data_IF_832804049718
#
_entry.id   IF_832804049718
#
_cell.length_a   1.000
_cell.length_b   1.000
_cell.length_c   1.000
_cell.angle_alpha   90.00
_cell.angle_beta   90.00
_cell.angle_gamma   90.00
#
_symmetry.space_group_name_H-M   'P 1'
#
loop_
_entity.id
_entity.type
_entity.pdbx_description
1 polymer ?
#
# COMPACT_ATOMS: atom_id res chain seq x y z
N UNK A 1 7.49 9.86 -21.69
CA UNK A 1 6.59 9.35 -20.78
C UNK A 1 7.10 8.09 -19.79
N UNK A 2 7.11 8.39 -18.60
CA UNK A 2 7.19 7.03 -17.31
C UNK A 2 5.33 6.73 -17.27
N UNK A 3 5.22 6.07 -17.35
CA UNK A 3 3.44 5.55 -17.22
C UNK A 3 3.72 4.13 -16.12
N UNK A 4 3.42 4.23 -14.81
CA UNK A 4 3.44 3.48 -13.90
C UNK A 4 2.15 2.70 -14.14
N UNK A 5 1.78 1.96 -13.97
CA UNK A 5 0.79 0.54 -14.06
C UNK A 5 0.28 0.89 -12.01
N UNK A 6 -1.16 1.38 -11.51
CA UNK A 6 -1.74 1.46 -10.43
C UNK A 6 -1.53 0.26 -9.71
N UNK A 7 -0.50 0.23 -9.21
CA UNK A 7 -0.09 -0.80 -8.23
C UNK A 7 -0.48 0.00 -6.77
N UNK A 8 -0.69 -0.78 -5.28
CA UNK A 8 -1.44 -0.02 -4.44
C UNK A 8 -0.44 0.45 -3.68
N UNK A 9 -0.32 1.81 -4.40
CA UNK A 9 0.37 3.20 -3.90
C UNK A 9 -0.17 3.50 -2.20
N UNK A 10 0.61 3.27 -1.15
CA UNK A 10 -0.01 4.30 0.05
C UNK A 10 0.87 4.90 0.67
N UNK A 11 0.38 6.34 1.56
CA UNK A 11 1.12 6.95 1.91
C UNK A 11 0.59 7.83 2.18
N UNK A 12 1.01 9.19 2.60
CA UNK A 12 0.47 10.66 2.82
C UNK A 12 -0.24 11.00 1.73
N UNK A 13 -1.16 11.92 1.77
CA UNK A 13 -1.76 12.88 1.14
C UNK A 13 -2.83 12.15 0.58
N UNK A 14 -3.28 11.02 1.00
CA UNK A 14 -4.31 10.81 0.20
C UNK A 14 -6.16 10.64 1.03
N UNK A 15 -6.08 11.80 2.12
CA UNK A 15 -7.48 12.26 2.43
C UNK A 15 -8.20 12.55 1.63
N UNK A 16 -7.91 13.23 0.72
CA UNK A 16 -9.14 13.52 -0.42
C UNK A 16 -9.50 12.50 -0.71
N UNK A 17 -8.97 11.06 -1.27
CA UNK A 17 -9.48 9.87 -1.90
C UNK A 17 -10.76 9.75 -1.72
N UNK A 18 -11.06 9.48 -0.22
CA UNK A 18 -12.54 9.06 0.08
C UNK A 18 -12.57 7.18 0.43
N UNK A 19 -13.34 6.74 -0.13
CA UNK A 19 -13.51 5.00 -0.19
C UNK A 19 -12.20 4.73 -1.08
N UNK A 20 -11.56 5.67 -1.99
CA UNK A 20 -10.55 5.18 -2.85
C UNK A 20 -9.08 5.28 -2.32
N UNK A 21 -9.02 5.39 -0.53
CA UNK A 21 -7.68 6.07 -0.11
C UNK A 21 -7.53 4.19 0.22
N UNK A 22 -5.87 4.21 0.48
CA UNK A 22 -5.39 3.04 0.94
C UNK A 22 -5.89 2.09 2.02
N UNK A 23 -5.60 1.27 1.98
CA UNK A 23 -5.92 0.06 3.12
C UNK A 23 -5.49 0.77 4.65
N UNK A 24 -3.96 1.11 4.36
CA UNK A 24 -3.84 1.44 5.62
C UNK A 24 -4.36 2.45 6.48
N UNK A 25 -4.52 3.33 5.36
CA UNK A 25 -5.57 4.73 5.46
C UNK A 25 -6.81 4.31 6.55
N UNK A 26 -7.80 3.19 5.62
CA UNK A 26 -8.46 2.82 6.13
C UNK A 26 -8.70 2.19 8.16
N UNK A 27 -7.43 0.97 7.36
CA UNK A 27 -7.42 0.83 8.74
C UNK A 27 -6.90 1.62 9.97
N UNK A 28 -5.99 2.33 9.35
CA UNK A 28 -5.87 3.04 11.18
C UNK A 28 -7.07 3.82 11.31
N UNK A 29 -7.78 4.85 10.35
CA UNK A 29 -9.33 5.26 10.81
C UNK A 29 -9.89 4.19 11.33
N UNK A 30 -10.58 2.86 11.01
CA UNK A 30 -10.90 2.00 11.94
C UNK A 30 -10.06 1.84 13.41
N UNK A 31 -9.45 1.77 13.44
CA UNK A 31 -8.98 1.66 14.67
C UNK A 31 -9.11 3.04 15.68
N UNK A 32 -9.05 4.07 14.82
CA UNK A 32 -9.23 5.74 15.79
C UNK A 32 -10.48 5.09 16.62
N UNK A 33 -11.50 5.04 15.34
CA UNK A 33 -13.30 4.63 15.75
C UNK A 33 -13.94 3.55 16.82
N UNK A 34 -12.93 2.54 16.34
CA UNK A 34 -13.61 1.61 17.08
C UNK A 34 -12.55 1.31 17.80
N UNK A 35 -11.24 0.89 17.82
CA UNK A 35 -10.03 -0.13 18.36
C UNK A 35 -9.77 -1.36 17.90
N UNK A 36 -10.54 -1.59 16.11
CA UNK A 36 -10.55 -2.77 15.59
C UNK A 36 -10.23 -2.21 14.08
N UNK A 37 -9.63 -3.74 13.26
CA UNK A 37 -9.40 -3.28 11.79
C UNK A 37 -9.86 -4.89 11.17
N UNK A 38 -10.74 -3.87 10.68
CA UNK A 38 -11.59 -4.98 9.71
C UNK A 38 -11.09 -5.25 8.32
N UNK A 39 -10.78 -6.76 8.24
CA UNK A 39 -10.56 -7.50 7.15
C UNK A 39 -11.75 -8.31 6.23
N UNK A 40 -11.87 -8.66 4.79
CA UNK A 40 -12.66 -9.88 4.52
C UNK A 40 -12.40 -10.97 4.79
N UNK A 41 -13.09 -11.72 5.38
CA UNK A 41 -13.24 -13.41 5.72
C UNK A 41 -12.87 -13.90 4.57
N UNK A 42 -12.73 -15.27 4.18
CA UNK A 42 -11.86 -16.04 2.93
C UNK A 42 -12.99 -15.86 1.86
N UNK A 43 -12.22 -15.95 0.85
CA UNK A 43 -13.27 -15.52 -0.40
C UNK A 43 -12.41 -16.65 -1.80
N UNK A 44 -12.58 -17.73 -2.55
CA UNK A 44 -12.48 -18.46 -3.57
C UNK A 44 -10.86 -19.14 -2.77
N UNK A 45 -9.86 -19.70 -3.39
CA UNK A 45 -8.59 -19.97 -2.91
C UNK A 45 -8.11 -19.21 -1.46
N UNK A 46 -8.49 -18.18 -1.10
CA UNK A 46 -7.98 -17.25 0.05
C UNK A 46 -8.24 -17.10 1.38
N UNK A 47 -7.75 -17.80 2.35
CA UNK A 47 -8.19 -16.97 4.12
C UNK A 47 -8.44 -16.12 4.15
N UNK A 48 -8.94 -15.88 5.56
CA UNK A 48 -9.37 -14.79 5.78
C UNK A 48 -8.09 -13.02 5.94
N UNK A 49 -8.69 -12.50 4.91
CA UNK A 49 -7.82 -11.22 5.25
C UNK A 49 -6.50 -11.98 3.95
N UNK A 50 -6.41 -13.12 3.79
CA UNK A 50 -5.48 -13.89 3.01
C UNK A 50 -5.12 -13.11 1.74
N UNK A 51 -5.83 -12.51 0.82
CA UNK A 51 -6.01 -12.22 -0.26
C UNK A 51 -4.62 -10.72 -0.57
N UNK A 52 -3.60 -11.05 -1.20
CA UNK A 52 -2.53 -10.03 -1.62
C UNK A 52 -2.35 -9.19 -2.83
N UNK A 53 -1.92 -8.53 -2.51
CA UNK A 53 -1.40 -7.03 -3.05
C UNK A 53 0.26 -6.64 -3.25
N UNK A 54 0.74 -6.34 -4.65
CA UNK A 54 1.68 -5.65 -4.19
C UNK A 54 1.71 -3.99 -4.11
N UNK A 55 1.65 -3.99 -2.49
CA UNK A 55 1.97 -2.97 -1.88
C UNK A 55 2.86 -1.82 -1.94
N UNK A 56 3.13 -0.70 -2.49
CA UNK A 56 4.13 0.51 -2.60
C UNK A 56 4.08 1.54 -1.99
N UNK A 57 4.95 1.66 -1.16
CA UNK A 57 5.27 2.92 -0.57
C UNK A 57 5.19 3.95 -1.32
N UNK A 58 4.68 5.47 -1.22
CA UNK A 58 4.38 6.50 -2.23
C UNK A 58 5.81 7.38 -2.51
N UNK A 59 6.99 7.11 -1.61
CA UNK A 59 7.87 7.35 -1.59
C UNK A 59 8.65 7.03 -2.71
N UNK A 60 8.64 5.80 -2.29
CA UNK A 60 9.34 4.53 -3.31
C UNK A 60 9.38 4.89 -4.89
N UNK A 61 7.76 5.16 -5.03
CA UNK A 61 7.19 5.49 -6.40
C UNK A 61 8.15 7.28 -6.88
N UNK A 62 7.92 7.87 -5.89
CA UNK A 62 8.77 9.37 -5.54
C UNK A 62 10.31 9.14 -5.91
N UNK A 63 10.78 7.87 -5.48
CA UNK A 63 12.17 7.76 -5.88
C UNK A 63 12.32 6.91 -7.60
N UNK A 64 11.64 6.45 -7.73
CA UNK A 64 11.10 6.09 -9.18
C UNK A 64 11.24 7.22 -10.14
N UNK A 65 10.34 8.20 -9.89
CA UNK A 65 10.69 9.21 -10.52
C UNK A 65 11.45 10.02 -10.97
N UNK A 66 12.57 10.47 -9.88
CA UNK A 66 13.32 10.70 -9.56
C UNK A 66 14.80 9.96 -10.55
N UNK A 67 14.66 8.72 -10.83
CA UNK A 67 15.77 7.82 -11.23
C UNK A 67 15.09 8.54 -12.55
N UNK A 68 14.10 8.26 -13.21
CA UNK A 68 13.76 8.59 -14.30
C UNK A 68 14.11 10.05 -14.77
N UNK A 69 14.14 11.01 -13.85
CA UNK A 69 14.56 12.64 -14.16
C UNK A 69 16.39 12.65 -14.60
N UNK A 70 16.33 11.60 -13.38
CA UNK A 70 18.16 11.66 -13.85
C UNK A 70 19.00 10.91 -14.58
N UNK A 71 17.70 9.85 -15.76
CA UNK A 71 18.07 9.61 -16.85
C UNK A 71 17.20 9.56 -17.60
N UNK A 72 17.17 10.90 -18.62
CA UNK A 72 16.19 10.92 -19.85
C UNK A 72 16.39 10.53 -20.68
N UNK A 73 17.13 9.95 -21.09
CA UNK A 73 17.84 8.41 -21.86
C UNK A 73 16.79 7.41 -21.75
N UNK A 74 16.21 7.51 -21.15
CA UNK A 74 15.51 6.20 -20.78
C UNK A 74 14.23 6.19 -20.72
N UNK A 75 13.12 6.01 -21.64
CA UNK A 75 11.92 6.05 -22.20
C UNK A 75 11.01 4.71 -21.99
N UNK A 76 9.53 4.86 -21.58
CA UNK A 76 8.88 3.31 -22.08
C UNK A 76 7.98 3.61 -21.07
N UNK A 77 7.33 2.55 -21.20
CA UNK A 77 6.26 2.07 -19.85
C UNK A 77 7.29 0.96 -18.85
N UNK A 78 6.80 0.85 -17.51
CA UNK A 78 7.53 0.78 -16.48
C UNK A 78 6.87 0.59 -15.42
N UNK A 79 6.49 -1.21 -14.94
CA UNK A 79 5.93 -0.94 -13.77
C UNK A 79 6.84 -0.99 -12.75
N UNK A 80 6.12 0.03 -11.86
CA UNK A 80 6.48 0.19 -10.48
C UNK A 80 6.02 -0.15 -9.45
N UNK A 81 6.58 -1.12 -9.21
CA UNK A 81 5.82 -2.01 -7.71
C UNK A 81 7.28 -2.42 -7.14
N UNK A 82 6.84 -3.16 -5.95
CA UNK A 82 7.87 -4.11 -5.55
C UNK A 82 8.51 -5.17 -5.72
N UNK A 83 6.97 -6.05 -6.52
CA UNK A 83 7.44 -7.10 -6.92
C UNK A 83 7.45 -8.30 -6.23
N UNK A 84 6.84 -8.10 -4.71
CA UNK A 84 6.52 -8.71 -3.87
C UNK A 84 5.32 -8.30 -2.96
N UNK A 85 4.26 -9.28 -3.47
CA UNK A 85 2.94 -9.56 -2.96
C UNK A 85 2.81 -9.50 -1.06
N UNK A 86 2.05 -8.86 -0.46
CA UNK A 86 1.74 -9.00 0.69
C UNK A 86 0.33 -9.42 0.77
N UNK A 87 0.10 -9.25 2.10
CA UNK A 87 -1.64 -9.89 2.36
C UNK A 87 -1.94 -8.70 3.41
N UNK A 88 -3.32 -8.76 3.33
CA UNK A 88 -4.28 -7.41 3.91
C UNK A 88 -3.78 -7.97 5.56
N UNK A 89 -3.94 -9.11 5.67
CA UNK A 89 -2.83 -9.49 6.92
C UNK A 89 -1.70 -8.76 7.20
N UNK A 90 -1.04 -8.66 7.15
CA UNK A 90 0.43 -8.14 7.00
C UNK A 90 0.27 -6.61 7.54
N UNK A 91 -0.91 -5.91 6.18
CA UNK A 91 -0.92 -4.61 6.77
C UNK A 91 -1.63 -4.29 8.27
N UNK A 92 -2.73 -4.85 8.26
CA UNK A 92 -3.24 -4.88 9.90
C UNK A 92 -2.74 -5.15 10.38
N UNK A 93 -1.75 -6.20 10.84
CA UNK A 93 -0.69 -6.21 11.68
C UNK A 93 0.21 -4.77 11.97
N UNK A 94 0.99 -4.77 10.81
CA UNK A 94 1.90 -3.35 11.16
C UNK A 94 0.74 -2.46 11.68
N UNK A 95 -0.35 -1.73 11.52
CA UNK A 95 -1.21 -0.75 12.15
C UNK A 95 -1.66 -1.25 13.80
N UNK A 96 -1.83 -1.87 13.88
CA UNK A 96 -2.01 -2.65 15.26
C UNK A 96 -0.75 -2.78 16.06
N UNK A 97 -0.06 -3.13 15.41
CA UNK A 97 1.34 -3.16 16.19
C UNK A 97 1.77 -1.62 16.54
N UNK A 98 1.59 -0.66 15.47
CA UNK A 98 1.40 0.63 15.56
C UNK A 98 0.99 1.34 16.86
N UNK A 99 0.09 0.83 17.07
CA UNK A 99 -0.73 1.18 18.45
C UNK A 99 -0.67 1.01 19.70
N UNK A 100 0.15 -0.54 19.35
CA UNK A 100 0.12 -1.42 20.78
C UNK A 100 -1.13 -1.96 21.15
N UNK A 101 -2.25 -1.79 20.47
CA UNK A 101 -3.57 -2.60 20.96
C UNK A 101 -4.23 -2.56 19.65
N UNK A 102 -5.65 -3.39 20.18
CA UNK A 102 -6.66 -3.60 19.37
C UNK A 102 -7.16 -4.83 19.20
N UNK A 103 -8.04 -5.58 17.98
CA UNK A 103 -8.60 -6.30 17.48
C UNK A 103 -8.64 -6.77 16.07
N UNK A 104 -8.25 -7.45 15.38
CA UNK A 104 -8.28 -8.05 13.84
C UNK A 104 -9.71 -8.45 14.04
N UNK A 105 -10.71 -8.14 12.87
CA UNK A 105 -11.99 -8.59 12.71
C UNK A 105 -12.10 -9.08 11.71
N UNK A 106 -12.39 -10.12 11.10
CA UNK A 106 -13.07 -10.69 10.00
C UNK A 106 -14.70 -10.45 9.52
N UNK A 107 -14.76 -9.63 8.17
CA UNK A 107 -16.47 -9.69 8.23
C UNK A 107 -16.57 -10.37 7.14
N UNK A 108 -17.86 -10.72 6.63
CA UNK A 108 -18.57 -11.40 5.37
C UNK A 108 -18.10 -11.02 4.31
N UNK A 109 -17.28 -11.66 3.13
CA UNK A 109 -16.99 -11.05 2.13
C UNK A 109 -18.22 -10.31 1.00
N UNK A 110 -17.85 -9.17 0.75
CA UNK A 110 -19.40 -8.64 0.50
C UNK A 110 -19.67 -9.39 -0.81
N UNK A 111 -21.06 -9.36 -1.42
CA UNK A 111 -21.90 -10.14 -2.11
C UNK A 111 -21.19 -9.31 -3.83
N UNK A 112 -21.38 -8.11 -3.64
CA UNK A 112 -21.13 -7.44 -4.94
C UNK A 112 -19.71 -7.40 -5.24
N UNK A 113 -19.09 -7.92 -4.13
CA UNK A 113 -17.17 -7.93 -5.00
C UNK A 113 -17.17 -9.25 -5.62
N UNK A 114 -18.02 -10.57 -5.26
CA UNK A 114 -17.99 -11.78 -5.69
C UNK A 114 -18.26 -12.42 -7.39
N UNK A 115 -16.68 -12.39 -8.13
CA UNK A 115 -16.11 -12.73 -9.31
C UNK A 115 -15.84 -11.47 -9.91
N UNK A 116 -15.58 -10.47 -9.24
CA UNK A 116 -15.24 -9.10 -9.93
C UNK A 116 -13.95 -9.00 -8.79
N UNK A 117 -13.56 -9.06 -7.55
CA UNK A 117 -12.58 -8.91 -6.95
C UNK A 117 -11.04 -9.69 -7.46
N UNK A 118 -10.44 -8.76 -7.36
CA UNK A 118 -8.73 -9.32 -7.94
C UNK A 118 -7.86 -9.69 -6.28
N UNK A 119 -7.97 -11.24 -6.30
CA UNK A 119 -7.31 -11.49 -5.34
C UNK A 119 -5.71 -11.68 -5.34
N UNK A 120 -5.19 -11.27 -5.92
CA UNK A 120 -3.79 -11.71 -6.19
C UNK A 120 -3.41 -10.27 -7.27
N UNK A 121 -2.35 -9.14 -6.69
CA UNK A 121 -1.45 -9.10 -7.89
C UNK A 121 -0.06 -8.57 -7.61
N UNK A 122 0.94 -8.97 -7.83
CA UNK A 122 2.04 -8.72 -8.12
C UNK A 122 2.85 -8.06 -9.53
N UNK A 123 3.53 -6.63 -9.16
CA UNK A 123 4.32 -6.44 -10.57
C UNK A 123 5.66 -7.02 -11.01
N UNK A 124 5.32 -7.41 -12.11
CA UNK A 124 7.14 -7.52 -12.38
C UNK A 124 7.65 -6.43 -12.68
N UNK A 125 8.67 -6.26 -11.82
CA UNK A 125 9.38 -4.62 -11.98
C UNK A 125 11.03 -4.99 -12.79
N UNK A 126 11.10 -6.69 -13.40
CA UNK A 126 12.27 -6.51 -14.00
C UNK A 126 12.74 -5.81 -14.83
N UNK A 127 11.80 -4.73 -15.68
CA UNK A 127 12.14 -4.01 -16.71
C UNK A 127 12.47 -3.21 -16.05
N UNK A 128 12.28 -2.14 -14.78
CA UNK A 128 12.68 -1.23 -14.23
C UNK A 128 14.14 -1.52 -13.72
N UNK A 129 14.63 -2.36 -12.76
CA UNK A 129 15.62 -2.93 -12.47
C UNK A 129 16.33 -3.15 -13.68
N UNK A 130 16.23 -3.80 -14.68
CA UNK A 130 17.23 -3.94 -15.87
C UNK A 130 17.46 -2.44 -16.31
N UNK A 131 16.75 -1.50 -16.23
CA UNK A 131 16.78 -0.07 -16.44
C UNK A 131 18.29 0.35 -15.74
N UNK A 132 18.49 0.12 -14.58
CA UNK A 132 19.40 0.35 -14.13
C UNK A 132 18.88 0.84 -12.17
N UNK A 133 17.50 1.03 -12.24
CA UNK A 133 17.04 1.33 -10.79
C UNK A 133 17.35 0.49 -9.92
N UNK A 134 18.51 0.99 -8.88
CA UNK A 134 18.71 0.55 -7.87
C UNK A 134 18.39 0.60 -6.38
N UNK A 135 17.31 1.63 -6.48
CA UNK A 135 17.19 2.45 -5.60
C UNK A 135 16.39 1.36 -4.18
N UNK A 136 16.19 0.34 -4.29
CA UNK A 136 15.39 -0.44 -3.64
C UNK A 136 13.82 -0.26 -3.43
N UNK A 137 13.30 -0.49 -2.18
CA UNK A 137 11.68 -0.67 -2.05
C UNK A 137 11.16 -0.93 -0.76
N UNK A 138 11.03 0.19 0.13
CA UNK A 138 10.87 0.07 1.52
C UNK A 138 10.08 -1.23 2.02
N UNK A 139 10.24 -1.46 2.89
CA UNK A 139 9.79 -2.95 3.78
C UNK A 139 8.48 -2.25 4.02
N UNK A 140 7.54 -3.30 4.06
CA UNK A 140 6.18 -3.61 4.18
C UNK A 140 6.08 -2.93 5.22
N UNK A 141 6.37 -3.81 6.26
CA UNK A 141 6.24 -3.20 8.13
C UNK A 141 7.04 -1.63 8.50
N UNK A 142 7.97 -1.47 7.79
CA UNK A 142 8.49 0.07 8.11
C UNK A 142 8.06 1.28 7.40
N UNK A 143 7.44 0.80 6.08
CA UNK A 143 6.52 1.92 5.48
C UNK A 143 4.76 1.81 6.24
N UNK A 144 4.64 1.00 6.83
CA UNK A 144 2.94 1.05 7.80
C UNK A 144 3.32 1.92 8.73
N UNK A 145 4.40 1.53 9.63
CA UNK A 145 4.91 2.04 10.81
C UNK A 145 5.04 3.98 10.45
N UNK A 146 6.08 4.13 9.83
CA UNK A 146 6.05 5.49 9.05
C UNK A 146 4.70 6.38 8.51
N UNK A 147 3.90 5.49 7.73
CA UNK A 147 2.92 6.27 7.34
C UNK A 147 2.01 6.29 8.65
N UNK A 148 1.65 5.53 9.74
CA UNK A 148 0.89 5.70 10.78
C UNK A 148 1.92 7.00 11.98
N UNK A 149 2.55 6.86 12.01
CA UNK A 149 3.85 8.42 12.61
C UNK A 149 3.28 9.34 12.00
N UNK A 150 2.88 9.23 10.41
CA UNK A 150 2.66 10.55 9.94
C UNK A 150 1.42 10.84 9.94
N UNK A 151 0.22 10.00 9.59
CA UNK A 151 -1.16 10.31 10.65
C UNK A 151 -1.36 10.77 11.72
N UNK A 152 -0.56 10.25 12.44
CA UNK A 152 -0.65 10.56 14.46
C UNK A 152 0.18 12.03 14.32
N UNK A 153 0.61 12.69 13.41
CA UNK A 153 1.40 13.95 13.58
C UNK A 153 0.48 15.00 12.91
N UNK A 154 0.41 14.65 11.91
CA UNK A 154 -0.14 15.86 10.87
C UNK A 154 -1.37 15.33 9.65
N UNK A 155 -1.92 14.61 10.73
CA UNK A 155 -3.41 13.74 10.01
C UNK A 155 -3.11 13.26 8.82
N UNK A 156 -1.78 12.86 8.31
CA UNK A 156 -1.56 12.10 6.91
C UNK A 156 -0.83 13.68 5.78
N UNK A 157 -1.14 14.11 6.18
CA UNK A 157 0.01 15.48 4.94
C UNK A 157 1.07 16.05 5.41
N UNK A 158 1.99 16.21 4.73
CA UNK A 158 3.50 16.60 4.95
C UNK A 158 2.44 18.19 4.90
N UNK A 159 3.58 18.64 5.94
CA UNK A 159 3.41 19.97 6.30
C UNK A 159 5.29 20.04 5.76
N UNK A 160 5.01 21.77 5.57
CA UNK A 160 6.24 22.68 4.63
C UNK A 160 7.73 22.80 6.42
N UNK A 161 6.90 22.50 7.32
CA UNK A 161 8.28 22.71 8.24
C UNK A 161 8.89 20.81 8.47
N UNK A 162 9.71 20.83 7.96
CA UNK A 162 10.46 20.16 8.00
C UNK A 162 12.02 20.59 8.56
#
# INVERSE_FOLDING_TARGET
DVCSSDLNVYGPQENHKGKMASMVFHMYNQWLAEKKVKLFDAYGDYGAGEQTRDFIYVKDVVKVNFFFWDHPEISGVFNCGTGHAHTFNTLAKGVLKHFGSGELEYVPFPEVLKGKYQSYTQADASKLLAAGYDGGFTDVDEAVAEYCAVLDKTGGYYTHEA
#
